data_IF_170367926126
#
_entry.id   IF_170367926126
#
_cell.length_a   1.000
_cell.length_b   1.000
_cell.length_c   1.000
_cell.angle_alpha   90.00
_cell.angle_beta   90.00
_cell.angle_gamma   90.00
#
_symmetry.space_group_name_H-M   'P 1'
#
loop_
_entity.id
_entity.type
_entity.pdbx_description
1 polymer ?
#
# COMPACT_ATOMS: atom_id res chain seq x y z
N UNK A 1 -25.75 -17.10 50.99
CA UNK A 1 -26.46 -16.39 49.94
C UNK A 1 -25.17 -16.13 49.29
N UNK A 2 -25.05 -17.04 48.11
CA UNK A 2 -23.43 -17.53 47.57
C UNK A 2 -23.33 -18.42 46.02
N UNK A 3 -24.75 -18.14 45.13
CA UNK A 3 -24.91 -18.94 44.18
C UNK A 3 -24.90 -18.51 42.90
N UNK A 4 -25.31 -17.24 42.82
CA UNK A 4 -25.75 -16.32 41.90
C UNK A 4 -24.12 -15.80 41.16
N UNK A 5 -23.18 -15.05 41.58
CA UNK A 5 -21.91 -15.09 40.99
C UNK A 5 -21.28 -15.83 39.89
N UNK A 6 -21.21 -17.14 40.22
CA UNK A 6 -20.51 -17.89 39.23
C UNK A 6 -21.25 -18.20 37.54
N UNK A 7 -22.36 -18.18 37.81
CA UNK A 7 -23.14 -18.67 36.38
C UNK A 7 -23.31 -17.17 35.24
N UNK A 8 -23.02 -16.16 36.03
CA UNK A 8 -22.79 -15.20 34.87
C UNK A 8 -21.53 -14.89 33.83
N UNK A 9 -20.53 -15.00 34.89
CA UNK A 9 -18.82 -15.39 34.19
C UNK A 9 -19.03 -16.32 32.93
N UNK A 10 -19.69 -17.43 33.32
CA UNK A 10 -19.90 -18.63 32.26
C UNK A 10 -20.91 -18.38 31.39
N UNK A 11 -21.92 -17.15 31.10
CA UNK A 11 -22.46 -16.75 29.88
C UNK A 11 -21.70 -15.99 29.41
N UNK A 12 -21.11 -15.26 30.32
CA UNK A 12 -20.49 -13.84 29.16
C UNK A 12 -19.74 -14.49 28.06
N UNK A 13 -18.77 -15.42 28.50
CA UNK A 13 -17.48 -16.23 27.81
C UNK A 13 -18.01 -16.98 26.45
N UNK A 14 -19.38 -17.79 26.93
CA UNK A 14 -20.03 -18.51 25.91
C UNK A 14 -20.72 -18.05 24.81
N UNK A 15 -20.75 -16.45 25.19
CA UNK A 15 -21.34 -15.58 24.23
C UNK A 15 -20.66 -15.31 23.60
N UNK A 16 -19.17 -14.72 24.24
CA UNK A 16 -18.24 -14.14 23.66
C UNK A 16 -17.85 -15.00 22.25
N UNK A 17 -17.37 -16.23 22.74
CA UNK A 17 -17.10 -17.57 21.73
C UNK A 17 -17.88 -17.27 20.47
N UNK A 18 -19.54 -17.81 20.92
CA UNK A 18 -20.36 -17.35 19.98
C UNK A 18 -20.56 -16.37 18.98
N UNK A 19 -20.33 -15.59 19.42
CA UNK A 19 -19.87 -14.30 18.44
C UNK A 19 -18.54 -14.18 17.88
N UNK A 20 -17.76 -14.74 18.42
CA UNK A 20 -16.43 -15.10 17.48
C UNK A 20 -16.58 -15.87 16.11
N UNK A 21 -17.85 -17.26 16.45
CA UNK A 21 -17.73 -17.78 15.98
C UNK A 21 -19.13 -17.60 14.41
N UNK A 22 -19.53 -16.60 14.72
CA UNK A 22 -20.54 -15.67 13.92
C UNK A 22 -19.78 -14.98 12.78
N UNK A 23 -18.94 -13.90 13.61
CA UNK A 23 -18.30 -13.16 12.37
C UNK A 23 -16.83 -13.93 12.03
N UNK A 24 -16.58 -15.26 12.25
CA UNK A 24 -15.65 -16.02 11.27
C UNK A 24 -16.60 -16.51 10.21
N UNK A 25 -16.90 -15.92 9.45
CA UNK A 25 -17.91 -16.32 8.34
C UNK A 25 -16.76 -15.59 7.16
N UNK A 26 -16.61 -17.01 6.83
CA UNK A 26 -15.66 -17.66 5.78
C UNK A 26 -14.72 -16.56 5.24
N UNK A 27 -13.58 -16.26 6.09
CA UNK A 27 -12.50 -15.44 5.50
C UNK A 27 -11.84 -16.34 4.52
N UNK A 28 -11.84 -16.59 3.45
CA UNK A 28 -10.93 -17.17 2.88
C UNK A 28 -8.99 -16.50 2.69
N UNK A 29 -8.65 -17.24 4.01
CA UNK A 29 -7.56 -17.34 4.14
C UNK A 29 -6.71 -18.28 3.00
N UNK A 30 -6.13 -17.89 1.96
CA UNK A 30 -5.79 -18.47 0.83
C UNK A 30 -5.42 -18.15 -0.64
N UNK A 31 -4.42 -18.13 -1.39
CA UNK A 31 -3.94 -18.04 -2.90
C UNK A 31 -4.71 -18.48 -3.80
N UNK A 32 -4.77 -18.33 -4.67
CA UNK A 32 -5.69 -18.88 -6.34
C UNK A 32 -4.03 -19.41 -6.46
N UNK A 33 -3.96 -20.76 -6.79
CA UNK A 33 -3.53 -21.18 -8.21
C UNK A 33 -3.05 -20.29 -9.77
N UNK A 34 -2.50 -21.04 -10.86
CA UNK A 34 -2.73 -20.16 -12.02
C UNK A 34 -4.13 -20.94 -12.30
N UNK A 35 -4.74 -21.86 -12.52
CA UNK A 35 -5.98 -22.17 -12.88
C UNK A 35 -6.84 -21.63 -11.88
N UNK A 36 -6.66 -21.14 -10.61
CA UNK A 36 -7.83 -20.12 -10.32
C UNK A 36 -8.64 -20.70 -8.85
N UNK A 37 -7.88 -22.28 -8.69
CA UNK A 37 -8.25 -23.04 -7.47
C UNK A 37 -7.46 -22.40 -6.22
N UNK A 38 -8.47 -22.27 -4.99
CA UNK A 38 -8.00 -21.86 -3.82
C UNK A 38 -7.45 -22.66 -3.12
N UNK A 39 -5.82 -22.54 -2.86
CA UNK A 39 -4.80 -23.01 -1.93
C UNK A 39 -5.09 -22.24 -0.45
N UNK A 40 -5.09 -23.48 0.25
CA UNK A 40 -4.97 -22.99 1.85
C UNK A 40 -3.85 -23.55 2.58
N UNK A 41 -3.55 -24.72 1.84
CA UNK A 41 -2.58 -25.13 2.97
C UNK A 41 -0.83 -24.59 2.91
N UNK A 42 0.04 -24.74 4.08
CA UNK A 42 0.77 -23.65 3.84
C UNK A 42 2.06 -24.12 3.06
N UNK A 43 2.21 -25.33 2.45
CA UNK A 43 3.17 -25.96 1.53
C UNK A 43 3.03 -25.37 0.05
N UNK A 44 1.54 -25.84 -0.16
CA UNK A 44 0.59 -25.66 -1.58
C UNK A 44 1.26 -23.88 -1.79
N UNK A 45 0.91 -22.73 -0.73
CA UNK A 45 0.85 -21.24 -0.61
C UNK A 45 2.50 -21.26 -1.03
N UNK A 46 3.67 -21.75 -0.32
CA UNK A 46 4.99 -21.53 -0.43
C UNK A 46 5.37 -21.86 -1.66
N UNK A 47 4.70 -23.08 -1.99
CA UNK A 47 5.20 -23.49 -3.73
C UNK A 47 4.49 -22.44 -4.94
N UNK A 48 3.18 -22.02 -4.49
CA UNK A 48 2.73 -21.11 -5.06
C UNK A 48 3.64 -19.31 -5.42
N UNK A 49 3.89 -19.19 -4.32
CA UNK A 49 4.54 -17.73 -4.11
C UNK A 49 6.20 -18.29 -4.42
N UNK A 50 6.71 -19.54 -4.55
CA UNK A 50 8.32 -19.88 -5.16
C UNK A 50 7.91 -19.70 -6.48
N UNK A 51 6.94 -20.15 -7.37
CA UNK A 51 6.61 -20.32 -8.74
C UNK A 51 6.33 -18.95 -9.52
N UNK A 52 5.55 -18.18 -8.43
CA UNK A 52 5.28 -16.71 -9.11
C UNK A 52 6.33 -16.01 -8.75
N UNK A 53 7.45 -16.07 -8.54
CA UNK A 53 8.58 -15.42 -8.28
C UNK A 53 9.38 -15.45 -9.81
N UNK A 54 9.56 -17.01 -9.26
CA UNK A 54 10.66 -17.39 -9.89
C UNK A 54 10.03 -17.71 -11.59
N UNK A 55 8.98 -17.52 -11.94
CA UNK A 55 8.43 -17.25 -13.45
C UNK A 55 8.15 -16.48 -13.66
N UNK A 56 6.50 -15.70 -13.11
CA UNK A 56 5.62 -14.98 -13.22
C UNK A 56 5.97 -13.31 -13.07
N UNK A 57 7.06 -13.30 -11.90
CA UNK A 57 7.52 -11.94 -11.32
C UNK A 57 8.62 -11.79 -12.77
N UNK A 58 9.76 -12.37 -12.61
CA UNK A 58 10.92 -11.81 -12.80
C UNK A 58 11.29 -12.39 -14.41
N UNK A 59 10.30 -12.40 -15.03
CA UNK A 59 10.19 -12.47 -16.69
C UNK A 59 9.46 -11.47 -16.73
N UNK A 60 9.94 -10.32 -16.79
CA UNK A 60 10.04 -8.93 -17.56
C UNK A 60 9.61 -9.29 -18.77
N UNK A 61 8.66 -9.40 -18.96
CA UNK A 61 8.26 -9.44 -20.76
C UNK A 61 7.70 -8.00 -20.62
N UNK A 62 7.99 -7.19 -20.41
CA UNK A 62 7.58 -5.24 -20.41
C UNK A 62 8.17 -5.11 -21.94
N UNK A 63 7.97 -4.19 -22.77
CA UNK A 63 8.75 -4.15 -23.85
C UNK A 63 9.79 -3.34 -23.24
N UNK A 64 11.18 -3.15 -24.19
CA UNK A 64 11.83 -2.38 -24.01
C UNK A 64 11.78 -0.86 -23.88
N UNK A 65 12.34 -0.27 -22.48
CA UNK A 65 11.84 1.43 -22.64
C UNK A 65 12.19 1.79 -23.68
N UNK A 66 11.31 2.54 -23.68
CA UNK A 66 11.43 3.87 -25.11
C UNK A 66 12.71 4.34 -25.23
N UNK A 67 13.22 4.17 -26.31
CA UNK A 67 14.31 5.59 -26.07
C UNK A 67 13.42 6.58 -26.82
N UNK A 68 13.98 7.84 -25.51
CA UNK A 68 13.73 9.03 -25.50
C UNK A 68 14.78 9.74 -26.13
N UNK A 69 14.31 10.25 -27.73
CA UNK A 69 15.66 10.53 -28.30
C UNK A 69 15.50 12.07 -27.37
N UNK A 70 16.70 12.66 -27.23
CA UNK A 70 16.30 13.77 -26.26
C UNK A 70 17.26 14.64 -27.71
N UNK A 71 16.67 14.55 -28.55
CA UNK A 71 17.88 15.71 -29.52
C UNK A 71 16.51 16.16 -30.26
N UNK A 72 16.88 17.71 -30.00
CA UNK A 72 16.11 19.11 -30.55
C UNK A 72 15.32 19.73 -29.97
N UNK A 73 14.63 19.06 -28.71
CA UNK A 73 13.22 19.95 -28.22
C UNK A 73 13.24 20.21 -26.72
N UNK A 74 14.32 20.48 -26.46
CA UNK A 74 15.04 20.57 -24.48
C UNK A 74 14.24 21.92 -24.52
N UNK A 75 12.44 22.00 -24.15
CA UNK A 75 12.25 23.04 -23.62
C UNK A 75 13.25 23.94 -22.62
N UNK A 76 13.54 25.02 -22.37
CA UNK A 76 13.78 25.58 -21.30
C UNK A 76 13.05 25.60 -20.28
N UNK A 77 13.59 25.16 -19.09
CA UNK A 77 12.72 25.24 -17.61
C UNK A 77 12.63 26.75 -17.55
N UNK A 78 11.01 27.07 -17.93
CA UNK A 78 10.97 28.63 -17.72
C UNK A 78 10.49 28.81 -15.76
N UNK A 79 11.03 29.76 -15.29
CA UNK A 79 10.55 30.28 -14.12
C UNK A 79 9.29 30.70 -13.67
N UNK A 80 8.51 30.79 -14.67
CA UNK A 80 7.06 30.48 -14.47
C UNK A 80 6.53 29.46 -14.24
N UNK A 81 6.83 27.96 -14.91
CA UNK A 81 6.70 26.46 -14.63
C UNK A 81 7.54 25.99 -13.20
N UNK A 82 8.65 26.63 -12.73
CA UNK A 82 9.30 26.45 -11.31
C UNK A 82 8.31 26.94 -10.19
N UNK A 83 7.67 28.48 -10.01
CA UNK A 83 6.77 29.17 -9.65
C UNK A 83 5.24 28.05 -9.73
N UNK A 84 4.97 27.64 -10.47
CA UNK A 84 4.02 26.75 -10.51
C UNK A 84 4.17 25.69 -9.99
N UNK A 85 5.01 24.92 -10.52
CA UNK A 85 5.04 23.76 -9.74
C UNK A 85 5.57 23.83 -8.13
N UNK A 86 6.10 24.83 -7.38
CA UNK A 86 6.23 24.43 -6.29
C UNK A 86 4.74 24.73 -5.33
N UNK A 87 3.72 25.66 -6.05
CA UNK A 87 2.49 26.16 -5.97
C UNK A 87 1.51 25.14 -6.00
N UNK A 88 2.19 23.97 -6.72
CA UNK A 88 1.15 22.93 -6.74
C UNK A 88 1.36 21.67 -5.91
N UNK A 89 2.23 21.90 -5.62
CA UNK A 89 2.73 20.73 -4.30
C UNK A 89 1.82 20.73 -3.57
N UNK A 90 1.73 18.87 -3.14
CA UNK A 90 1.23 18.88 -2.15
C UNK A 90 1.14 18.70 -0.61
N UNK A 91 0.13 19.39 0.32
CA UNK A 91 0.57 20.08 1.40
C UNK A 91 0.24 18.63 2.44
N UNK A 92 0.98 18.39 4.14
CA UNK A 92 0.60 17.31 4.84
C UNK A 92 1.48 16.15 4.15
N UNK A 93 2.56 16.23 3.19
CA UNK A 93 3.19 15.29 2.82
C UNK A 93 4.44 15.17 3.77
N UNK A 94 5.02 13.61 4.25
CA UNK A 94 6.19 13.53 4.79
C UNK A 94 6.92 14.22 3.93
N UNK A 95 8.26 14.98 4.91
CA UNK A 95 9.06 15.45 3.82
C UNK A 95 10.32 14.49 3.29
N UNK A 96 11.16 15.25 2.23
CA UNK A 96 12.38 13.91 2.06
C UNK A 96 13.15 13.49 2.54
N UNK A 97 14.31 13.14 2.19
CA UNK A 97 15.34 13.09 3.02
C UNK A 97 15.96 14.31 3.39
N UNK A 98 15.58 15.44 2.75
CA UNK A 98 16.25 16.86 3.04
C UNK A 98 15.66 17.73 4.18
N UNK A 99 14.48 16.92 4.91
CA UNK A 99 13.60 16.80 5.77
C UNK A 99 12.63 18.51 5.61
N UNK A 100 12.69 18.57 4.47
CA UNK A 100 12.14 20.08 3.94
C UNK A 100 10.91 19.73 3.55
N UNK A 101 9.79 20.36 4.40
CA UNK A 101 8.19 20.25 4.16
C UNK A 101 7.71 21.17 2.72
N UNK A 102 6.60 20.88 2.34
CA UNK A 102 5.93 21.51 1.29
C UNK A 102 5.42 23.14 1.36
N UNK A 103 4.98 23.16 2.85
CA UNK A 103 4.56 24.47 2.87
C UNK A 103 5.79 25.75 2.99
N UNK A 104 6.90 24.96 3.59
CA UNK A 104 8.18 25.71 3.47
C UNK A 104 8.22 26.38 2.08
N UNK A 105 8.67 25.81 1.27
CA UNK A 105 8.92 25.89 -0.07
C UNK A 105 7.84 27.26 -0.42
N UNK A 106 6.68 26.64 -0.02
CA UNK A 106 5.11 27.77 -0.55
C UNK A 106 5.45 28.57 0.08
N UNK A 107 5.35 29.09 1.38
CA UNK A 107 5.62 29.87 1.88
C UNK A 107 6.72 31.22 1.85
N UNK A 108 8.36 31.02 1.14
CA UNK A 108 9.16 31.40 0.52
C UNK A 108 8.79 32.84 -0.18
N UNK A 109 7.55 32.54 -1.24
CA UNK A 109 6.64 34.23 -1.32
C UNK A 109 7.76 33.93 -2.70
N UNK A 110 7.87 35.14 -3.27
CA UNK A 110 8.64 35.13 -4.38
C UNK A 110 10.31 35.74 -4.18
N UNK A 111 10.77 35.96 -3.39
CA UNK A 111 12.29 35.54 -2.99
C UNK A 111 13.04 34.63 -2.68
N UNK A 112 12.25 33.47 -2.80
CA UNK A 112 12.37 32.03 -2.79
C UNK A 112 12.15 30.99 -4.26
N UNK A 113 11.77 32.06 -5.36
CA UNK A 113 11.40 31.07 -6.79
C UNK A 113 11.92 32.27 -7.45
N UNK A 114 12.73 33.19 -6.96
CA UNK A 114 13.79 34.11 -8.32
C UNK A 114 15.13 33.44 -8.21
#
# INVERSE_FOLDING_TARGET
MESTLGRTISQSSSRARQELEKLSGKVNLGIKDKDGKLLQDDVDILNRWTEYIGEDLLNDLRPEKPSIDVSDNLVEITTSEVVKAISDLARNKSPGEDGIPAELLQALGTSGKE
#
